data_IF_710340244084
#
_entry.id   IF_710340244084
#
_cell.length_a   1.000
_cell.length_b   1.000
_cell.length_c   1.000
_cell.angle_alpha   90.00
_cell.angle_beta   90.00
_cell.angle_gamma   90.00
#
_symmetry.space_group_name_H-M   'P 1'
#
loop_
_entity.id
_entity.type
_entity.pdbx_description
1 polymer ?
#
# COMPACT_ATOMS: atom_id res chain seq x y z
N UNK A 1 36.63 -21.08 -8.15
CA UNK A 1 36.25 -22.62 -7.29
C UNK A 1 34.90 -22.72 -6.69
N UNK A 2 34.03 -23.60 -7.88
CA UNK A 2 32.51 -23.67 -6.88
C UNK A 2 32.68 -24.89 -5.56
N UNK A 3 32.22 -24.67 -4.67
CA UNK A 3 32.07 -25.30 -3.33
C UNK A 3 30.41 -26.61 -3.79
N UNK A 4 31.07 -27.80 -3.65
CA UNK A 4 29.97 -28.98 -3.74
C UNK A 4 28.96 -28.60 -2.80
N UNK A 5 27.67 -28.56 -3.67
CA UNK A 5 26.72 -28.29 -2.94
C UNK A 5 25.80 -29.70 -1.78
N UNK A 6 25.91 -28.77 -0.11
CA UNK A 6 26.06 -29.77 0.66
C UNK A 6 24.28 -30.03 1.46
N UNK A 7 24.34 -31.36 2.34
CA UNK A 7 22.73 -31.36 2.91
C UNK A 7 22.16 -30.07 3.20
N UNK A 8 23.28 -29.45 4.25
CA UNK A 8 22.83 -27.99 4.35
C UNK A 8 22.30 -26.78 4.48
N UNK A 9 23.53 -26.65 3.09
CA UNK A 9 22.95 -25.60 1.72
C UNK A 9 21.72 -26.26 1.06
N UNK A 10 20.92 -27.48 1.35
CA UNK A 10 19.60 -27.85 0.54
C UNK A 10 18.63 -27.40 1.99
N UNK A 11 18.88 -27.58 3.04
CA UNK A 11 18.02 -27.73 4.27
C UNK A 11 17.93 -26.09 4.47
N UNK A 12 18.68 -25.30 4.21
CA UNK A 12 18.70 -24.00 3.91
C UNK A 12 17.69 -23.20 2.94
N UNK A 13 18.11 -23.70 1.82
CA UNK A 13 17.62 -23.53 0.45
C UNK A 13 16.28 -23.56 0.70
N UNK A 14 15.64 -24.69 1.11
CA UNK A 14 14.15 -25.84 1.48
C UNK A 14 13.69 -24.69 2.84
N UNK A 15 14.08 -24.27 3.49
CA UNK A 15 13.68 -23.18 4.66
C UNK A 15 12.81 -21.85 4.04
N UNK A 16 14.22 -21.34 2.70
CA UNK A 16 14.29 -20.28 2.32
C UNK A 16 13.13 -20.11 1.73
N UNK A 17 12.91 -20.90 0.61
CA UNK A 17 11.53 -21.31 -0.04
C UNK A 17 10.43 -21.18 0.71
N UNK A 18 10.21 -22.35 1.76
CA UNK A 18 9.18 -22.02 2.72
C UNK A 18 8.70 -20.62 3.28
N UNK A 19 9.39 -19.75 3.49
CA UNK A 19 9.56 -18.30 4.09
C UNK A 19 9.51 -17.90 2.90
N UNK A 20 9.47 -17.68 1.26
CA UNK A 20 9.29 -16.84 0.43
C UNK A 20 8.08 -17.09 0.11
N UNK A 21 7.33 -18.73 0.46
CA UNK A 21 5.80 -19.33 -0.20
C UNK A 21 5.03 -18.18 0.75
N UNK A 22 5.11 -17.87 2.34
CA UNK A 22 4.39 -17.16 3.07
C UNK A 22 4.36 -15.69 2.85
N UNK A 23 5.40 -15.28 2.44
CA UNK A 23 5.59 -13.79 2.04
C UNK A 23 4.77 -13.81 0.69
N UNK A 24 4.88 -14.58 0.04
CA UNK A 24 4.49 -14.38 -1.47
C UNK A 24 2.51 -14.04 -1.12
N UNK A 25 2.55 -15.34 -0.41
CA UNK A 25 0.72 -15.35 0.06
C UNK A 25 0.29 -13.74 0.74
N UNK A 26 1.40 -13.42 1.65
CA UNK A 26 1.06 -11.97 2.61
C UNK A 26 1.04 -10.79 1.55
N UNK A 27 1.63 -10.97 0.31
CA UNK A 27 2.09 -9.80 -0.52
C UNK A 27 0.58 -9.53 -1.37
N UNK A 28 -0.01 -11.13 -1.99
CA UNK A 28 -1.02 -11.13 -2.73
C UNK A 28 -1.85 -10.80 -1.60
N UNK A 29 -2.42 -10.81 -0.31
CA UNK A 29 -3.46 -10.60 0.83
C UNK A 29 -3.53 -8.58 0.53
N UNK A 30 -1.84 -8.30 0.80
CA UNK A 30 -2.13 -7.33 0.72
C UNK A 30 -2.21 -5.76 -0.43
N UNK A 31 -2.04 -6.84 -1.41
CA UNK A 31 -2.26 -6.03 -2.94
C UNK A 31 -3.93 -6.49 -3.00
N UNK A 32 -4.39 -7.10 -2.89
CA UNK A 32 -5.98 -6.98 -2.59
C UNK A 32 -6.67 -6.47 -1.75
N UNK A 33 -6.15 -6.06 -0.16
CA UNK A 33 -6.49 -5.46 0.69
C UNK A 33 -6.37 -3.74 -0.07
N UNK A 34 -5.02 -3.43 -0.39
CA UNK A 34 -4.79 -2.21 -1.17
C UNK A 34 -5.99 -1.98 -1.63
N UNK A 35 -6.06 -2.75 -2.96
CA UNK A 35 -7.24 -2.09 -4.05
C UNK A 35 -8.48 -2.06 -3.83
N UNK A 36 -8.70 -2.56 -2.15
CA UNK A 36 -9.99 -2.77 -1.95
C UNK A 36 -10.02 -1.48 -1.05
N UNK A 37 -8.78 -0.87 -0.22
CA UNK A 37 -8.70 0.11 0.75
C UNK A 37 -8.93 1.28 -0.67
N UNK A 38 -7.92 1.43 -1.78
CA UNK A 38 -7.89 2.66 -2.43
C UNK A 38 -9.19 2.84 -2.85
N UNK A 39 -10.04 2.04 -3.13
CA UNK A 39 -11.61 1.87 -3.95
C UNK A 39 -12.28 2.72 -2.79
N UNK A 40 -12.48 2.27 -1.81
CA UNK A 40 -13.27 2.76 -0.56
C UNK A 40 -12.04 4.11 -0.26
N UNK A 41 -11.19 4.93 -0.21
CA UNK A 41 -10.74 5.92 0.08
C UNK A 41 -10.96 6.89 -0.77
N UNK A 42 -11.36 6.61 -2.53
CA UNK A 42 -11.53 7.25 -3.60
C UNK A 42 -12.72 7.56 -3.24
N UNK A 43 -13.63 6.96 -2.76
CA UNK A 43 -15.63 7.12 -2.48
C UNK A 43 -15.20 8.03 -1.48
N UNK A 44 -14.64 7.96 -0.55
CA UNK A 44 -14.91 9.23 0.83
C UNK A 44 -14.09 10.29 0.16
N UNK A 45 -12.88 10.33 -0.56
CA UNK A 45 -12.22 11.55 -0.98
C UNK A 45 -13.42 12.08 -2.24
N UNK A 46 -14.09 11.64 -2.84
CA UNK A 46 -15.14 12.08 -3.58
C UNK A 46 -16.29 12.91 -3.04
N UNK A 47 -16.48 12.12 -1.68
CA UNK A 47 -17.85 12.76 -0.89
C UNK A 47 -16.90 14.23 -0.01
N UNK A 48 -15.68 14.07 0.58
CA UNK A 48 -15.10 15.26 0.79
C UNK A 48 -15.26 16.00 0.60
N UNK A 49 -14.65 15.82 -1.74
CA UNK A 49 -14.82 17.63 -2.17
C UNK A 49 -15.75 17.71 -2.64
N UNK A 50 -17.10 17.10 -2.51
CA UNK A 50 -18.53 18.10 -2.69
C UNK A 50 -19.19 18.40 -1.64
N UNK A 51 -18.87 18.01 -0.57
CA UNK A 51 -18.82 18.41 0.81
C UNK A 51 -18.34 20.30 1.27
N UNK A 52 -16.99 19.62 0.94
CA UNK A 52 -15.93 20.67 0.44
C UNK A 52 -15.98 22.10 -0.06
N UNK A 53 -16.37 21.52 -1.89
CA UNK A 53 -17.10 22.60 -1.96
C UNK A 53 -18.39 23.50 -1.64
N UNK A 54 -19.30 22.43 -1.45
CA UNK A 54 -20.38 23.29 -1.03
C UNK A 54 -20.40 23.95 0.41
N UNK A 55 -19.28 23.91 1.63
CA UNK A 55 -19.12 24.38 2.38
C UNK A 55 -18.34 25.51 1.71
N UNK A 56 -17.72 25.78 0.79
CA UNK A 56 -17.36 26.96 0.49
C UNK A 56 -17.94 28.31 -0.09
N UNK A 57 -18.83 27.36 -0.59
CA UNK A 57 -20.46 28.34 -1.54
C UNK A 57 -20.77 28.52 0.04
N UNK A 58 -21.16 28.27 0.98
CA UNK A 58 -21.69 28.43 1.88
C UNK A 58 -20.98 29.72 2.59
N UNK A 59 -19.54 29.45 2.37
CA UNK A 59 -18.86 30.78 3.31
C UNK A 59 -18.52 31.33 2.34
N UNK A 60 -18.12 31.75 1.22
CA UNK A 60 -18.09 32.98 0.13
C UNK A 60 -19.11 33.74 0.19
N UNK A 61 -20.39 33.65 0.42
CA UNK A 61 -21.98 34.10 0.49
C UNK A 61 -21.87 34.68 -0.85
N UNK A 62 -23.10 35.07 -1.16
CA UNK A 62 -23.10 36.17 -2.66
C UNK A 62 -22.71 37.68 -2.11
N UNK A 63 -21.78 38.34 -2.25
CA UNK A 63 -21.86 39.36 -1.83
C UNK A 63 -22.80 40.46 -1.44
N UNK A 64 -23.10 40.60 0.03
CA UNK A 64 -24.32 41.30 0.55
C UNK A 64 -25.72 41.26 0.86
N UNK A 65 -25.53 39.51 0.52
CA UNK A 65 -27.49 38.71 0.54
C UNK A 65 -27.04 37.67 1.20
N UNK A 66 -26.84 36.61 2.11
CA UNK A 66 -27.28 35.47 2.35
C UNK A 66 -28.63 35.34 2.61
N UNK A 67 -29.18 34.49 1.57
CA UNK A 67 -30.42 33.85 1.73
C UNK A 67 -31.01 33.45 2.89
N UNK A 68 -29.72 32.82 3.67
CA UNK A 68 -30.57 31.90 5.08
C UNK A 68 -29.90 32.66 6.28
N UNK A 69 -30.49 33.10 7.34
CA UNK A 69 -30.24 33.42 8.35
C UNK A 69 -28.79 32.76 9.15
N UNK A 70 -28.08 33.59 9.89
CA UNK A 70 -26.61 33.38 9.84
C UNK A 70 -27.06 32.10 10.95
N UNK A 71 -27.70 31.68 11.54
CA UNK A 71 -28.15 30.56 12.46
C UNK A 71 -28.12 29.35 11.78
N UNK A 72 -29.24 29.66 10.89
CA UNK A 72 -29.10 28.41 10.07
C UNK A 72 -28.12 28.03 9.38
N UNK A 73 -27.16 29.12 8.64
CA UNK A 73 -26.12 28.65 8.13
C UNK A 73 -24.76 28.24 8.98
N UNK A 74 -24.50 28.76 9.66
CA UNK A 74 -23.93 28.30 10.46
C UNK A 74 -24.37 26.50 11.70
N UNK A 75 -25.62 26.29 11.36
CA UNK A 75 -25.48 24.94 11.93
C UNK A 75 -25.38 23.81 10.82
N UNK A 76 -25.60 24.27 9.85
CA UNK A 76 -25.37 23.66 8.25
C UNK A 76 -23.96 23.39 8.38
N UNK A 77 -23.19 24.33 8.40
CA UNK A 77 -21.63 24.11 8.38
C UNK A 77 -21.34 23.24 9.18
N UNK A 78 -21.71 23.52 10.51
CA UNK A 78 -21.25 22.71 11.88
C UNK A 78 -21.98 21.53 11.21
N UNK A 79 -22.92 20.51 11.06
CA UNK A 79 -23.31 19.37 10.13
C UNK A 79 -21.97 19.33 9.45
N UNK A 80 -21.92 19.63 7.85
CA UNK A 80 -20.61 19.29 7.26
C UNK A 80 -19.82 19.26 7.59
N UNK A 81 -19.04 19.93 8.49
CA UNK A 81 -18.09 19.60 9.54
C UNK A 81 -17.52 18.47 10.31
N UNK A 82 -18.75 18.16 10.54
CA UNK A 82 -18.53 16.59 11.01
C UNK A 82 -18.50 15.80 10.54
N UNK A 83 -19.56 15.27 9.18
CA UNK A 83 -19.62 14.63 8.16
C UNK A 83 -18.10 14.71 7.38
N UNK A 84 -17.16 15.71 7.59
CA UNK A 84 -16.36 16.40 6.59
C UNK A 84 -15.44 15.00 7.66
N UNK A 85 -15.05 15.67 9.37
CA UNK A 85 -14.35 14.51 10.35
C UNK A 85 -14.51 13.23 10.22
N UNK A 86 -15.81 13.00 10.09
CA UNK A 86 -15.82 11.60 10.11
C UNK A 86 -15.71 11.17 8.57
N UNK A 87 -15.25 11.15 7.43
CA UNK A 87 -14.57 11.56 6.26
C UNK A 87 -13.36 10.96 6.15
N UNK A 88 -12.61 11.76 7.08
CA UNK A 88 -11.50 12.11 6.84
C UNK A 88 -10.76 10.65 8.14
N UNK A 89 -11.71 10.84 9.55
CA UNK A 89 -11.53 9.46 10.08
C UNK A 89 -11.28 8.12 9.62
N UNK A 90 -12.39 8.06 8.63
CA UNK A 90 -12.41 6.76 7.69
C UNK A 90 -11.37 6.90 7.14
N UNK A 91 -11.24 7.54 6.25
CA UNK A 91 -9.60 7.15 5.63
C UNK A 91 -8.56 7.31 6.21
N UNK A 92 -8.37 7.88 7.24
CA UNK A 92 -7.23 7.55 8.91
C UNK A 92 -6.94 5.80 9.07
N UNK A 93 -8.76 5.55 9.57
CA UNK A 93 -8.71 3.92 9.71
C UNK A 93 -8.35 3.36 8.49
N UNK A 94 -9.02 3.14 7.33
CA UNK A 94 -8.47 2.62 6.12
C UNK A 94 -6.50 2.42 5.83
N UNK A 95 -5.85 3.89 6.35
CA UNK A 95 -4.37 3.65 6.13
C UNK A 95 -3.84 2.70 7.16
N UNK A 96 -4.62 2.86 8.76
CA UNK A 96 -4.09 2.38 9.42
C UNK A 96 -4.44 0.42 9.28
N UNK A 97 -5.27 0.38 8.16
CA UNK A 97 -5.29 -1.05 8.07
C UNK A 97 -4.23 -1.46 7.35
N UNK A 98 -3.39 -0.53 5.98
CA UNK A 98 -2.80 -0.75 5.22
C UNK A 98 -1.20 -1.10 5.91
N UNK A 99 -0.97 -0.22 6.84
CA UNK A 99 0.15 -0.49 7.63
C UNK A 99 0.43 -1.13 8.27
N UNK A 100 -1.02 -1.65 9.04
CA UNK A 100 -0.87 -3.14 10.00
C UNK A 100 -0.43 -4.37 9.08
N UNK A 101 -1.12 -4.31 8.15
CA UNK A 101 -1.03 -5.64 6.80
C UNK A 101 0.69 -5.58 6.42
N UNK A 102 1.52 -4.18 6.62
CA UNK A 102 3.24 -4.41 6.83
C UNK A 102 4.16 -4.79 7.66
N UNK A 103 2.82 -4.91 8.79
CA UNK A 103 3.22 -5.05 10.07
C UNK A 103 3.59 -6.80 10.18
N UNK A 104 2.89 -7.25 9.55
CA UNK A 104 2.63 -8.74 9.48
C UNK A 104 3.38 -9.43 8.36
N UNK A 105 4.03 -8.64 7.36
CA UNK A 105 4.86 -9.29 6.33
C UNK A 105 7.07 -8.63 7.93
N UNK A 106 7.16 -7.63 8.10
CA UNK A 106 7.84 -7.41 8.94
C UNK A 106 9.09 -8.92 9.21
N UNK A 107 8.26 -9.20 10.13
CA UNK A 107 8.59 -10.82 10.86
C UNK A 107 9.20 -11.61 9.44
N UNK A 108 8.34 -12.33 8.37
CA UNK A 108 8.62 -12.72 7.73
C UNK A 108 10.15 -12.83 6.92
N UNK A 109 9.89 -11.07 6.76
CA UNK A 109 11.28 -10.80 5.89
C UNK A 109 12.64 -10.81 7.06
N UNK A 110 12.36 -10.92 8.32
CA UNK A 110 13.59 -10.89 9.60
C UNK A 110 13.87 -12.22 9.39
N UNK A 111 12.44 -13.47 9.12
CA UNK A 111 13.19 -14.68 9.05
C UNK A 111 14.17 -14.87 7.59
N UNK A 112 13.46 -14.30 6.70
CA UNK A 112 14.10 -14.65 4.85
C UNK A 112 15.23 -13.99 5.41
N UNK A 113 15.36 -12.80 5.71
CA UNK A 113 17.67 -12.05 5.78
C UNK A 113 17.84 -12.99 6.65
N UNK A 114 17.76 -13.87 7.83
CA UNK A 114 18.49 -14.40 8.63
C UNK A 114 19.02 -15.55 7.71
N UNK A 115 17.79 -16.17 7.33
CA UNK A 115 18.31 -17.77 6.47
C UNK A 115 19.35 -17.24 5.08
N UNK A 116 19.16 -16.30 4.71
CA UNK A 116 19.94 -15.67 3.61
C UNK A 116 21.39 -15.23 3.76
N UNK A 117 21.69 -15.02 5.48
CA UNK A 117 23.11 -14.99 5.82
C UNK A 117 23.76 -16.22 5.57
N UNK A 118 23.47 -17.31 6.18
CA UNK A 118 23.40 -18.70 6.74
C UNK A 118 23.52 -18.86 5.31
N UNK A 119 23.24 -18.92 4.10
CA UNK A 119 23.52 -19.47 2.64
C UNK A 119 24.79 -19.35 1.90
N UNK A 120 25.41 -20.40 1.80
CA UNK A 120 26.27 -20.31 0.96
C UNK A 120 26.31 -20.08 -0.73
N UNK A 121 26.36 -18.89 -0.97
CA UNK A 121 26.15 -18.32 -2.24
C UNK A 121 26.87 -19.06 -3.49
N UNK A 122 28.70 -19.20 -3.07
CA UNK A 122 29.52 -20.06 -4.20
C UNK A 122 28.86 -21.54 -4.24
N UNK A 123 28.26 -22.07 -3.52
CA UNK A 123 27.45 -23.67 -3.55
C UNK A 123 27.11 -23.59 -5.39
N UNK A 124 27.12 -24.93 -5.89
CA UNK A 124 26.93 -25.54 -7.31
C UNK A 124 25.58 -25.78 -6.93
N UNK A 125 24.11 -25.08 -6.58
CA UNK A 125 22.81 -26.13 -6.63
C UNK A 125 21.70 -24.74 -7.05
N UNK A 126 20.77 -25.91 -8.00
CA UNK A 126 19.82 -25.29 -9.37
C UNK A 126 19.10 -24.38 -8.05
N UNK A 127 19.22 -24.26 -7.05
CA UNK A 127 18.21 -23.58 -6.11
C UNK A 127 18.83 -21.92 -5.97
N UNK A 128 19.73 -21.90 -5.76
CA UNK A 128 20.99 -20.70 -5.61
C UNK A 128 20.93 -20.50 -7.12
N UNK A 129 21.76 -20.50 -7.88
CA UNK A 129 21.93 -20.35 -9.44
C UNK A 129 20.50 -19.84 -10.15
N UNK A 130 19.59 -20.70 -9.97
CA UNK A 130 18.39 -20.82 -10.84
C UNK A 130 18.66 -22.19 -12.29
N UNK A 131 17.86 -22.19 -12.67
CA UNK A 131 17.78 -22.96 -13.65
C UNK A 131 16.60 -22.83 -14.82
N UNK A 132 16.21 -23.77 -15.86
CA UNK A 132 15.61 -23.12 -17.07
C UNK A 132 14.14 -22.73 -16.20
N UNK A 133 13.44 -23.20 -15.25
CA UNK A 133 12.19 -22.98 -15.24
C UNK A 133 11.95 -21.78 -13.54
N UNK A 134 13.56 -21.88 -13.01
CA UNK A 134 13.55 -20.93 -11.56
C UNK A 134 14.31 -19.93 -11.63
N UNK A 135 14.11 -18.98 -11.24
CA UNK A 135 15.10 -17.46 -11.27
C UNK A 135 16.13 -18.29 -10.06
N UNK A 136 17.16 -17.44 -9.90
CA UNK A 136 18.10 -17.50 -8.96
C UNK A 136 17.55 -16.87 -7.78
N UNK A 137 17.90 -17.84 -6.39
CA UNK A 137 17.42 -17.08 -4.87
C UNK A 137 17.01 -16.16 -4.93
N UNK A 138 18.53 -15.32 -5.08
CA UNK A 138 19.05 -13.68 -5.44
C UNK A 138 17.82 -12.92 -6.00
N UNK A 139 17.34 -13.29 -6.93
CA UNK A 139 16.10 -12.57 -7.77
C UNK A 139 14.70 -12.26 -7.10
N UNK A 140 14.56 -13.38 -6.20
CA UNK A 140 13.26 -13.61 -5.35
C UNK A 140 13.53 -12.48 -4.19
N UNK A 141 14.78 -12.36 -3.33
CA UNK A 141 14.82 -11.95 -2.35
C UNK A 141 14.68 -10.30 -2.67
N UNK A 142 15.66 -9.97 -3.76
CA UNK A 142 15.86 -8.64 -4.15
C UNK A 142 14.04 -8.14 -4.58
N UNK A 143 13.34 -8.88 -5.44
CA UNK A 143 12.07 -8.42 -5.59
C UNK A 143 11.08 -8.00 -4.38
N UNK A 144 11.14 -9.66 -3.50
CA UNK A 144 10.39 -8.96 -2.27
C UNK A 144 10.89 -7.86 -1.31
N UNK A 145 12.19 -7.34 -0.95
CA UNK A 145 12.77 -6.58 -0.72
C UNK A 145 12.53 -5.12 -1.49
N UNK A 146 12.57 -5.16 -2.72
CA UNK A 146 11.75 -4.17 -3.24
C UNK A 146 10.32 -3.74 -3.31
N UNK A 147 9.37 -4.57 -3.19
CA UNK A 147 8.20 -4.63 -2.98
C UNK A 147 7.58 -4.24 -1.64
N UNK A 148 8.63 -4.65 -0.50
CA UNK A 148 8.26 -3.88 1.01
C UNK A 148 8.60 -2.31 1.09
N UNK A 149 9.46 -2.34 0.10
CA UNK A 149 9.91 -0.46 0.07
C UNK A 149 8.47 0.07 -0.38
N UNK A 150 8.69 -0.60 -1.54
CA UNK A 150 7.29 0.21 -2.31
C UNK A 150 6.09 0.20 -1.54
N UNK A 151 5.41 -0.86 -1.27
CA UNK A 151 4.60 -0.94 -0.21
C UNK A 151 4.55 0.43 1.05
N UNK A 152 5.74 0.26 1.89
CA UNK A 152 6.09 1.01 2.76
C UNK A 152 5.89 2.66 2.11
N UNK A 153 6.35 2.82 0.95
CA UNK A 153 6.42 4.09 0.44
C UNK A 153 5.00 4.64 0.33
N UNK A 154 4.68 4.01 0.03
CA UNK A 154 2.95 4.05 -0.69
C UNK A 154 1.94 4.47 0.13
N UNK A 155 2.16 3.74 1.68
CA UNK A 155 1.61 4.25 2.68
C UNK A 155 1.70 5.32 3.35
N UNK A 156 3.28 5.53 3.33
CA UNK A 156 3.60 6.69 4.12
C UNK A 156 3.14 7.99 3.49
N UNK A 157 3.63 8.01 1.83
CA UNK A 157 2.95 8.62 1.20
C UNK A 157 1.36 9.00 1.61
N UNK A 158 0.53 7.99 1.31
CA UNK A 158 -0.78 8.63 1.61
C UNK A 158 -1.35 8.93 3.23
N UNK A 159 -0.36 8.66 4.14
CA UNK A 159 -0.82 9.27 5.38
C UNK A 159 -0.32 10.57 5.08
N UNK A 160 1.05 10.85 4.50
CA UNK A 160 1.22 12.07 4.78
C UNK A 160 0.11 13.33 3.90
N UNK A 161 -0.59 12.53 2.31
CA UNK A 161 -1.64 13.21 2.11
C UNK A 161 -2.65 13.59 2.82
N UNK A 162 -2.86 12.54 3.86
CA UNK A 162 -3.99 12.65 4.55
C UNK A 162 -4.03 13.57 5.48
N UNK A 163 -2.69 13.30 6.71
CA UNK A 163 -2.62 14.61 7.18
C UNK A 163 -3.09 16.42 6.79
N UNK A 164 -2.53 16.25 5.42
CA UNK A 164 -3.26 17.29 4.55
C UNK A 164 -4.32 17.73 4.73
N UNK A 165 -5.50 16.37 4.24
CA UNK A 165 -6.64 16.79 4.15
C UNK A 165 -7.06 18.28 5.38
N UNK A 166 -7.61 19.12 4.45
CA UNK A 166 -7.88 20.02 5.68
C UNK A 166 -9.36 20.56 4.69
N UNK A 167 -10.86 20.55 5.72
CA UNK A 167 -12.30 20.94 5.13
C UNK A 167 -12.10 22.42 4.97
N UNK A 168 -11.28 23.13 5.02
CA UNK A 168 -11.74 24.67 4.78
C UNK A 168 -10.79 24.48 3.41
N UNK A 169 -10.10 23.70 2.55
CA UNK A 169 -9.47 24.04 1.54
C UNK A 169 -9.09 23.00 0.51
N UNK A 170 -10.66 22.96 -0.31
CA UNK A 170 -10.69 22.29 -1.23
C UNK A 170 -9.41 22.00 -2.11
N UNK A 171 -8.58 22.28 -2.38
CA UNK A 171 -6.94 21.92 -3.26
C UNK A 171 -6.34 20.74 -2.66
N UNK A 172 -6.41 20.60 -1.15
CA UNK A 172 -5.79 19.30 -0.48
C UNK A 172 -6.63 17.89 -0.46
N UNK A 173 -8.29 18.21 -0.90
CA UNK A 173 -8.99 17.15 -1.51
C UNK A 173 -8.82 16.99 -2.49
N UNK A 174 -8.55 17.48 -3.53
CA UNK A 174 -8.31 17.75 -4.54
C UNK A 174 -6.83 16.86 -5.14
N UNK A 175 -5.43 17.43 -4.29
CA UNK A 175 -4.78 17.20 -4.51
C UNK A 175 -4.21 15.43 -4.01
N UNK A 176 -5.50 14.95 -2.80
CA UNK A 176 -5.70 13.63 -2.47
C UNK A 176 -6.27 12.68 -3.48
N UNK A 177 -7.21 13.11 -3.97
CA UNK A 177 -8.01 12.64 -5.35
C UNK A 177 -6.79 12.58 -6.55
N UNK A 178 -6.20 13.11 -7.09
CA UNK A 178 -5.45 13.20 -7.98
C UNK A 178 -4.43 11.78 -8.19
N UNK A 179 -3.83 11.78 -5.75
CA UNK A 179 -3.10 10.82 -5.99
C UNK A 179 -3.42 9.69 -6.48
N UNK A 180 -4.84 9.67 -5.44
CA UNK A 180 -5.34 8.10 -5.85
C UNK A 180 -5.79 7.81 -7.18
N UNK A 181 -6.00 9.15 -8.02
CA UNK A 181 -6.26 7.99 -10.10
C UNK A 181 -4.90 7.92 -10.14
N UNK A 182 -4.11 8.63 -9.79
CA UNK A 182 -2.22 8.29 -10.39
C UNK A 182 -1.92 6.86 -10.30
N UNK A 183 -2.59 6.55 -8.86
CA UNK A 183 -2.24 4.90 -8.38
C UNK A 183 -2.94 4.11 -8.73
N UNK A 184 -4.26 4.00 -9.41
CA UNK A 184 -4.91 3.58 -10.35
C UNK A 184 -4.27 3.34 -11.90
N UNK A 185 -3.51 4.06 -12.05
CA UNK A 185 -2.69 3.79 -13.30
C UNK A 185 -1.66 3.11 -13.13
N UNK A 186 -0.65 2.62 -12.01
CA UNK A 186 0.17 2.34 -11.81
C UNK A 186 0.01 0.61 -11.53
N UNK A 187 -0.89 -0.19 -11.49
CA UNK A 187 -1.95 -1.07 -11.55
C UNK A 187 -0.94 -2.45 -12.11
N UNK A 188 -0.88 -2.07 -13.61
CA UNK A 188 0.48 -2.88 -14.53
C UNK A 188 1.58 -2.98 -14.02
N UNK A 189 2.70 -2.11 -12.76
CA UNK A 189 4.10 -2.89 -12.36
C UNK A 189 3.83 -3.59 -11.61
N UNK A 190 2.46 -3.00 -10.37
CA UNK A 190 1.94 -4.28 -9.46
C UNK A 190 2.08 -5.87 -9.93
N UNK A 191 1.60 -6.12 -10.84
CA UNK A 191 0.81 -7.41 -11.77
C UNK A 191 2.02 -8.00 -12.54
N UNK A 192 2.93 -7.26 -12.90
CA UNK A 192 3.88 -7.41 -12.99
C UNK A 192 5.00 -8.24 -12.11
N UNK A 193 5.40 -7.71 -11.15
CA UNK A 193 5.84 -8.01 -9.81
C UNK A 193 5.00 -9.44 -8.81
N UNK A 194 3.69 -9.41 -8.98
CA UNK A 194 2.90 -10.16 -8.98
C UNK A 194 3.25 -11.79 -9.47
N UNK A 195 4.02 -11.69 -10.61
CA UNK A 195 4.38 -12.75 -11.49
C UNK A 195 5.23 -13.56 -10.43
N UNK A 196 6.01 -13.01 -9.64
CA UNK A 196 6.65 -13.49 -8.75
C UNK A 196 6.33 -14.93 -7.92
N UNK A 197 4.70 -14.84 -7.73
CA UNK A 197 3.96 -15.78 -7.24
C UNK A 197 3.46 -16.75 -7.63
N UNK A 198 3.41 -16.59 -8.95
CA UNK A 198 2.79 -17.62 -10.31
C UNK A 198 4.75 -18.85 -10.70
N UNK A 199 5.55 -17.67 -10.43
CA UNK A 199 6.82 -18.16 -10.94
C UNK A 199 7.32 -19.37 -10.00
N UNK A 200 6.63 -18.86 -9.11
CA UNK A 200 7.19 -20.20 -7.30
C UNK A 200 6.45 -21.16 -8.16
N UNK A 201 5.01 -21.37 -8.69
CA UNK A 201 4.05 -22.61 -8.85
C UNK A 201 3.67 -22.28 -10.55
N UNK A 202 4.90 -22.75 -11.20
CA UNK A 202 3.96 -23.20 -12.77
C UNK A 202 3.28 -24.48 -12.77
N UNK A 203 1.99 -23.94 -13.11
CA UNK A 203 1.20 -25.61 -13.31
C UNK A 203 1.88 -26.54 -14.15
#
# INVERSE_FOLDING_TARGET
MTVPFTRCDYELCKKSHGVLYKIAHELKTMYNLQEEEFKYQKGQAKKLWNLAQRYQILEKGAPGVSIYPDIAVNMVKCAMRTEMNEIINNIHTSNEKMRDAIKLLTPLYGELDAIVKEIDWTADGGMIKGDEMFKPLAYYIQSVSDWRKSFKRLVTENQVLEDLLDIEFCCTVEAYLSHLDLREGSRDLFAKEMCFVELMYPK
#
